data_IF_441293294622
#
_entry.id   IF_441293294622
#
_cell.length_a   1.000
_cell.length_b   1.000
_cell.length_c   1.000
_cell.angle_alpha   90.00
_cell.angle_beta   90.00
_cell.angle_gamma   90.00
#
_symmetry.space_group_name_H-M   'P 1'
#
loop_
_entity.id
_entity.type
_entity.pdbx_description
1 polymer ?
#
# COMPACT_ATOMS: atom_id res chain seq x y z
N UNK A 1 -2.96 -14.93 -24.22
CA UNK A 1 -2.71 -13.74 -23.38
C UNK A 1 -2.29 -14.41 -21.83
N UNK A 2 -1.28 -13.95 -21.75
CA UNK A 2 -0.68 -14.49 -20.38
C UNK A 2 -1.81 -13.92 -19.11
N UNK A 3 -2.01 -14.25 -18.84
CA UNK A 3 -3.02 -13.71 -17.49
C UNK A 3 -1.88 -13.90 -16.29
N UNK A 4 -1.34 -12.41 -16.10
CA UNK A 4 -0.26 -12.12 -15.03
C UNK A 4 -1.39 -12.52 -14.28
N UNK A 5 -0.39 -13.04 -12.48
CA UNK A 5 -1.60 -13.40 -11.60
C UNK A 5 -1.35 -12.06 -10.34
N UNK A 6 -0.32 -11.38 -11.08
CA UNK A 6 -1.01 -9.82 -10.63
C UNK A 6 -1.73 -9.49 -10.95
N UNK A 7 -2.50 -9.25 -12.05
CA UNK A 7 -3.86 -8.62 -12.51
C UNK A 7 -4.80 -9.55 -11.77
N UNK A 8 -4.84 -10.30 -11.78
CA UNK A 8 -5.80 -10.99 -10.67
C UNK A 8 -6.01 -10.50 -9.32
N UNK A 9 -5.13 -9.97 -8.91
CA UNK A 9 -4.56 -9.53 -7.37
C UNK A 9 -5.28 -7.90 -8.04
N UNK A 10 -4.48 -7.08 -8.67
CA UNK A 10 -5.83 -5.84 -8.93
C UNK A 10 -6.68 -5.99 -8.84
N UNK A 11 -7.24 -7.27 -9.60
CA UNK A 11 -9.00 -6.70 -10.07
C UNK A 11 -9.56 -7.12 -8.62
N UNK A 12 -8.67 -8.61 -7.72
CA UNK A 12 -9.66 -8.74 -6.43
C UNK A 12 -9.28 -7.61 -5.97
N UNK A 13 -8.73 -6.71 -5.31
CA UNK A 13 -8.33 -5.68 -4.59
C UNK A 13 -9.29 -4.02 -4.69
N UNK A 14 -9.49 -4.26 -6.33
CA UNK A 14 -10.51 -3.01 -7.13
C UNK A 14 -11.71 -3.59 -6.42
N UNK A 15 -12.22 -4.87 -6.49
CA UNK A 15 -13.60 -5.32 -6.47
C UNK A 15 -13.73 -5.49 -4.86
N UNK A 16 -12.63 -5.52 -4.18
CA UNK A 16 -13.26 -6.54 -2.74
C UNK A 16 -12.69 -5.13 -1.39
N UNK A 17 -11.89 -4.65 -2.12
CA UNK A 17 -11.18 -3.71 -0.66
C UNK A 17 -11.41 -2.38 -1.36
N UNK A 18 -10.43 -1.76 -2.09
CA UNK A 18 -9.81 -0.74 -2.20
C UNK A 18 -11.00 0.40 -2.33
N UNK A 19 -12.34 -0.30 -3.37
CA UNK A 19 -13.90 0.57 -3.39
C UNK A 19 -14.21 0.40 -2.38
N UNK A 20 -13.89 0.08 -1.08
CA UNK A 20 -14.85 0.09 0.71
C UNK A 20 -13.97 0.79 1.65
N UNK A 21 -12.32 1.38 1.01
CA UNK A 21 -11.84 1.98 1.98
C UNK A 21 -12.41 3.25 2.23
N UNK A 22 -12.50 3.68 3.49
CA UNK A 22 -12.74 5.23 3.53
C UNK A 22 -11.14 5.98 4.02
N UNK A 23 -10.62 6.22 2.43
CA UNK A 23 -9.78 7.01 2.42
C UNK A 23 -8.93 8.28 3.53
N UNK A 24 -9.96 9.36 3.83
CA UNK A 24 -9.25 10.31 4.67
C UNK A 24 -9.65 9.88 6.13
N UNK A 25 -10.58 8.80 6.47
CA UNK A 25 -10.33 7.76 7.76
C UNK A 25 -8.74 7.19 7.67
N UNK A 26 -8.37 6.21 6.52
CA UNK A 26 -7.09 5.98 6.98
C UNK A 26 -5.68 6.97 6.76
N UNK A 27 -6.11 7.96 6.54
CA UNK A 27 -5.04 9.03 6.54
C UNK A 27 -5.31 9.88 7.67
N UNK A 28 -6.38 9.86 8.39
CA UNK A 28 -6.38 10.02 10.23
C UNK A 28 -5.72 9.26 10.76
N UNK A 29 -5.91 7.79 10.56
CA UNK A 29 -5.41 6.50 11.54
C UNK A 29 -4.39 6.78 11.35
N UNK A 30 -3.42 6.75 10.12
CA UNK A 30 -1.67 6.78 10.26
C UNK A 30 -1.28 7.54 11.64
N UNK A 31 -1.45 8.40 12.04
CA UNK A 31 -1.21 9.24 13.34
C UNK A 31 -1.68 8.87 14.40
N UNK A 32 -2.83 8.00 14.64
CA UNK A 32 -3.00 7.21 15.54
C UNK A 32 -1.80 5.95 16.62
N UNK A 33 -2.19 6.27 17.96
CA UNK A 33 -0.90 5.15 18.03
C UNK A 33 -1.10 3.59 17.98
N UNK A 34 -2.73 3.54 17.77
CA UNK A 34 -2.66 1.85 17.37
C UNK A 34 -2.85 1.63 16.33
N UNK A 35 -3.10 2.72 15.25
CA UNK A 35 -3.55 2.38 13.68
C UNK A 35 -4.13 1.73 13.23
N UNK A 36 -5.33 0.85 14.40
CA UNK A 36 -6.31 -0.08 14.13
C UNK A 36 -6.92 -0.16 12.58
N UNK A 37 -7.63 1.12 12.05
CA UNK A 37 -8.00 0.97 10.78
C UNK A 37 -6.81 0.87 9.61
N UNK A 38 -6.24 1.46 9.52
CA UNK A 38 -4.65 0.88 9.20
C UNK A 38 -4.38 -0.67 9.01
N UNK A 39 -4.20 -1.35 9.93
CA UNK A 39 -3.89 -2.90 9.96
C UNK A 39 -5.12 -3.55 9.28
N UNK A 40 -6.27 -2.83 9.91
CA UNK A 40 -7.51 -3.89 8.97
C UNK A 40 -7.18 -3.61 7.40
N UNK A 41 -7.62 -2.54 7.06
CA UNK A 41 -7.02 -2.52 5.49
C UNK A 41 -5.93 -3.13 5.21
N UNK A 42 -4.46 -3.18 5.64
CA UNK A 42 -3.93 -3.86 5.45
C UNK A 42 -3.73 -5.76 5.70
N UNK A 43 -4.71 -5.77 6.55
CA UNK A 43 -5.39 -7.42 6.31
C UNK A 43 -5.95 -7.72 5.07
N UNK A 44 -6.76 -6.94 5.12
CA UNK A 44 -7.72 -7.17 3.44
C UNK A 44 -6.77 -6.96 2.40
N UNK A 45 -5.94 -6.41 1.75
CA UNK A 45 -5.31 -6.56 0.86
C UNK A 45 -4.36 -7.59 0.89
N UNK A 46 -3.71 -8.07 2.38
CA UNK A 46 -3.22 -8.85 2.27
C UNK A 46 -3.90 -10.76 2.39
N UNK A 47 -5.27 -10.59 2.87
CA UNK A 47 -6.01 -11.86 2.55
C UNK A 47 -6.74 -12.01 1.08
N UNK A 48 -6.65 -10.72 0.07
CA UNK A 48 -6.41 -10.93 -1.22
C UNK A 48 -5.33 -11.57 -1.65
N UNK A 49 -4.16 -11.34 -1.47
CA UNK A 49 -3.05 -12.40 -1.95
C UNK A 49 -2.72 -13.59 -1.58
N UNK A 50 -3.66 -13.82 -0.52
CA UNK A 50 -3.75 -15.27 -0.16
C UNK A 50 -5.14 -16.07 -1.12
N UNK A 51 -5.95 -15.11 -1.22
CA UNK A 51 -6.99 -15.93 -2.28
C UNK A 51 -6.02 -15.93 -3.74
N UNK A 52 -5.75 -14.90 -4.02
CA UNK A 52 -5.26 -14.97 -5.60
C UNK A 52 -4.06 -15.64 -5.88
N UNK A 53 -3.09 -15.85 -4.74
CA UNK A 53 -1.66 -16.28 -5.52
C UNK A 53 -1.91 -17.47 -4.68
N UNK A 54 -2.60 -18.20 -3.66
CA UNK A 54 -3.01 -19.36 -2.70
C UNK A 54 -1.50 -19.41 -1.78
N UNK A 55 -0.85 -18.26 -1.37
CA UNK A 55 0.21 -18.30 -0.72
C UNK A 55 1.24 -17.06 -0.06
N UNK A 56 1.82 -17.43 0.65
CA UNK A 56 2.63 -15.58 1.80
C UNK A 56 3.77 -16.23 1.37
N UNK A 57 4.59 -16.79 1.30
CA UNK A 57 6.15 -16.87 0.35
C UNK A 57 6.07 -17.40 -0.76
N UNK A 58 7.68 -16.09 -1.07
CA UNK A 58 7.35 -16.06 -2.68
C UNK A 58 9.04 -16.37 -2.19
N UNK A 59 9.49 -17.16 -3.58
CA UNK A 59 11.53 -16.96 -4.23
C UNK A 59 11.09 -16.60 -5.84
N UNK A 60 12.90 -16.14 -5.94
CA UNK A 60 12.80 -15.97 -7.80
C UNK A 60 11.96 -16.71 -8.45
N UNK A 61 11.59 -18.16 -7.99
CA UNK A 61 10.99 -19.31 -9.40
C UNK A 61 9.43 -19.49 -8.66
N UNK A 62 8.92 -18.58 -8.26
CA UNK A 62 7.54 -18.96 -7.43
C UNK A 62 6.64 -18.54 -8.76
N UNK A 63 6.55 -17.44 -9.55
CA UNK A 63 6.03 -16.96 -9.84
C UNK A 63 6.33 -16.42 -11.65
N UNK A 64 6.38 -17.32 -12.64
CA UNK A 64 6.69 -17.35 -14.04
C UNK A 64 7.25 -16.38 -14.59
N UNK A 65 6.58 -15.05 -14.04
CA UNK A 65 6.31 -14.22 -14.76
C UNK A 65 7.50 -13.11 -14.00
N UNK A 66 8.28 -13.73 -12.50
CA UNK A 66 9.12 -12.92 -12.54
C UNK A 66 8.73 -11.47 -11.15
N UNK A 67 7.58 -10.86 -11.67
CA UNK A 67 7.13 -9.71 -10.57
C UNK A 67 6.19 -10.30 -9.93
N UNK A 68 6.11 -9.78 -8.91
CA UNK A 68 4.52 -9.82 -7.81
C UNK A 68 3.93 -8.09 -7.40
N UNK A 69 2.99 -8.48 -6.99
CA UNK A 69 2.55 -7.04 -6.41
C UNK A 69 2.08 -7.55 -4.71
N UNK A 70 2.33 -6.94 -3.64
CA UNK A 70 2.42 -7.33 -2.36
C UNK A 70 2.30 -5.82 -1.85
N UNK A 71 0.98 -6.40 -0.43
CA UNK A 71 0.77 -4.76 0.44
C UNK A 71 1.79 -5.25 1.30
N UNK A 72 2.03 -3.57 1.58
CA UNK A 72 3.47 -3.34 2.52
C UNK A 72 2.76 -2.29 3.24
N UNK A 73 3.84 -1.45 4.08
CA UNK A 73 3.98 -0.57 4.87
C UNK A 73 4.98 0.41 4.73
N UNK A 74 4.56 1.85 4.61
CA UNK A 74 6.21 2.68 4.40
C UNK A 74 6.19 3.02 5.42
N UNK A 75 7.25 3.97 5.99
CA UNK A 75 7.53 5.04 6.79
C UNK A 75 8.72 6.32 6.11
N UNK A 76 8.49 7.30 6.50
CA UNK A 76 8.87 7.96 5.93
C UNK A 76 10.29 8.03 6.65
N UNK A 77 11.64 8.06 6.53
CA UNK A 77 12.97 8.71 7.33
C UNK A 77 13.12 10.11 7.72
N UNK A 78 12.29 10.71 7.66
CA UNK A 78 12.28 12.28 7.58
C UNK A 78 11.32 12.71 8.88
N UNK A 79 9.96 12.07 8.79
CA UNK A 79 9.04 12.49 9.10
C UNK A 79 8.72 11.57 9.97
N UNK A 80 8.95 10.09 10.06
CA UNK A 80 8.05 9.24 10.58
C UNK A 80 6.93 8.70 10.25
N UNK A 81 6.22 9.69 9.02
CA UNK A 81 5.13 9.05 8.83
C UNK A 81 4.73 8.23 8.03
N UNK A 82 3.60 7.54 8.12
CA UNK A 82 3.31 5.93 8.12
C UNK A 82 2.13 5.93 6.76
N UNK A 83 2.43 5.20 5.73
CA UNK A 83 1.44 4.82 4.53
C UNK A 83 1.68 3.49 4.27
N UNK A 84 0.16 2.47 4.09
CA UNK A 84 -0.06 1.71 3.32
C UNK A 84 0.03 1.52 2.15
N UNK A 85 1.31 0.86 1.22
CA UNK A 85 1.52 0.71 -0.32
C UNK A 85 1.31 -0.62 -0.72
N UNK A 86 0.83 -0.51 -1.81
CA UNK A 86 0.91 -1.61 -3.05
C UNK A 86 2.67 -1.91 -3.26
N UNK A 87 3.15 -2.73 -3.35
CA UNK A 87 4.64 -2.58 -4.03
C UNK A 87 4.71 -3.69 -5.04
N UNK A 88 5.28 -3.43 -6.09
CA UNK A 88 5.59 -3.93 -7.16
C UNK A 88 7.40 -4.38 -6.92
N UNK A 89 7.40 -6.05 -6.99
CA UNK A 89 8.82 -6.52 -6.64
C UNK A 89 9.09 -7.41 -7.79
N UNK A 90 10.54 -7.35 -8.09
CA UNK A 90 10.95 -8.43 -9.10
C UNK A 90 11.89 -9.53 -8.47
N UNK A 91 10.69 -10.83 -7.83
CA UNK A 91 11.36 -11.91 -8.23
C UNK A 91 12.45 -12.22 -8.36
N UNK A 92 12.68 -12.25 -10.12
CA UNK A 92 13.88 -12.58 -10.55
C UNK A 92 15.20 -11.72 -10.18
N UNK A 93 15.15 -10.71 -9.63
CA UNK A 93 16.51 -9.81 -9.24
C UNK A 93 16.30 -9.56 -7.76
N UNK A 94 16.08 -10.46 -6.78
CA UNK A 94 15.99 -10.71 -5.51
C UNK A 94 15.34 -9.74 -4.84
N UNK A 95 13.59 -10.02 -5.18
CA UNK A 95 13.04 -8.85 -4.61
C UNK A 95 13.09 -7.35 -4.96
N UNK A 96 13.81 -6.66 -5.95
CA UNK A 96 14.06 -5.59 -6.56
C UNK A 96 12.94 -4.34 -6.11
N UNK A 97 12.72 -3.81 -5.86
CA UNK A 97 11.80 -2.52 -5.82
C UNK A 97 11.64 -2.02 -6.81
N UNK A 98 10.05 -2.13 -7.61
CA UNK A 98 10.11 -1.57 -9.19
C UNK A 98 9.15 -0.99 -9.03
N UNK A 99 8.32 -0.55 -8.20
CA UNK A 99 7.05 0.28 -8.16
C UNK A 99 6.16 0.62 -6.78
N UNK A 100 5.49 1.27 -6.39
CA UNK A 100 4.73 2.17 -5.17
C UNK A 100 3.39 2.29 -5.63
N UNK A 101 2.65 2.04 -5.25
CA UNK A 101 1.55 2.44 -5.29
C UNK A 101 0.94 2.77 -3.35
N UNK A 102 0.45 4.50 -3.28
CA UNK A 102 0.54 5.00 -2.03
C UNK A 102 -1.26 5.10 -1.59
N UNK A 103 -1.88 4.32 -0.52
CA UNK A 103 -3.47 4.93 0.20
C UNK A 103 -3.07 5.61 0.67
N UNK A 104 -3.51 6.60 0.13
CA UNK A 104 -3.61 8.34 0.93
C UNK A 104 -4.52 8.39 1.13
N UNK A 105 -5.29 9.94 1.56
CA UNK A 105 -6.52 10.59 1.54
C UNK A 105 -6.79 10.63 0.26
N UNK A 106 -6.40 10.68 -0.89
CA UNK A 106 -6.72 10.80 -2.38
C UNK A 106 -7.09 9.73 -2.74
N UNK A 107 -7.00 8.72 -2.07
CA UNK A 107 -7.27 7.11 -2.89
C UNK A 107 -5.49 6.63 -3.00
N UNK A 108 -5.84 5.83 -3.96
CA UNK A 108 -4.50 4.70 -4.38
C UNK A 108 -3.67 5.45 -5.41
N UNK A 109 -2.53 5.77 -4.82
CA UNK A 109 -1.88 7.23 -5.74
C UNK A 109 -0.48 6.22 -6.42
N UNK A 110 -0.51 6.23 -7.55
CA UNK A 110 0.72 6.28 -8.51
C UNK A 110 1.24 6.76 -8.75
N UNK A 111 2.96 7.31 -8.02
CA UNK A 111 3.69 8.58 -8.32
C UNK A 111 4.65 8.62 -9.85
N UNK A 112 4.17 7.38 -10.33
CA UNK A 112 4.28 7.32 -11.77
C UNK A 112 3.60 7.82 -13.00
N UNK A 113 2.45 8.10 -12.10
CA UNK A 113 1.02 9.06 -13.32
C UNK A 113 1.36 10.29 -13.96
N UNK A 114 1.61 10.75 -14.97
CA UNK A 114 1.77 11.47 -15.88
C UNK A 114 1.24 12.90 -15.45
N UNK A 115 0.08 12.63 -15.55
CA UNK A 115 -1.45 13.49 -15.15
C UNK A 115 -1.84 13.88 -13.53
N UNK A 116 -1.04 13.61 -12.43
CA UNK A 116 -1.43 13.60 -11.67
C UNK A 116 -1.01 15.48 -10.84
N UNK A 117 -1.66 15.37 -10.47
CA UNK A 117 -1.75 17.36 -9.88
C UNK A 117 -0.47 17.65 -8.69
N UNK A 118 -0.19 18.44 -9.10
CA UNK A 118 1.02 19.43 -8.41
C UNK A 118 0.59 19.28 -6.97
N UNK A 119 -0.29 19.56 -6.40
CA UNK A 119 -0.48 19.69 -5.04
C UNK A 119 -0.41 18.21 -4.76
N UNK A 120 -0.97 17.29 -5.11
CA UNK A 120 -0.63 15.86 -4.55
C UNK A 120 0.78 15.09 -4.94
N UNK A 121 1.55 15.60 -6.35
CA UNK A 121 3.39 15.06 -5.83
C UNK A 121 3.75 15.73 -4.57
N UNK A 122 3.34 16.88 -4.48
CA UNK A 122 3.78 18.11 -3.77
C UNK A 122 3.70 17.11 -1.78
N UNK A 123 2.45 16.65 -2.12
CA UNK A 123 1.45 15.88 -0.39
C UNK A 123 2.57 14.29 -0.59
N UNK A 124 2.93 14.01 -1.74
CA UNK A 124 3.48 12.53 -1.31
C UNK A 124 4.81 13.11 -0.69
N UNK A 125 5.58 14.11 -1.39
CA UNK A 125 7.19 14.10 -1.68
C UNK A 125 7.47 14.80 0.38
N UNK A 126 6.52 15.74 0.82
CA UNK A 126 6.22 16.28 1.91
C UNK A 126 5.75 15.39 3.13
N UNK A 127 5.07 14.72 2.83
CA UNK A 127 4.64 13.58 3.97
C UNK A 127 5.96 12.41 3.83
N UNK A 128 5.92 11.90 2.74
CA UNK A 128 6.33 10.62 3.05
C UNK A 128 7.75 10.79 2.76
N UNK A 129 8.72 11.35 1.21
CA UNK A 129 9.60 11.60 0.80
C UNK A 129 10.20 10.01 0.57
N UNK A 130 11.80 10.21 1.12
CA UNK A 130 12.39 8.70 1.23
C UNK A 130 11.60 7.93 2.32
N UNK A 131 11.42 6.65 2.15
CA UNK A 131 11.04 6.40 3.06
C UNK A 131 12.01 4.41 3.41
N UNK A 132 11.53 3.96 4.80
CA UNK A 132 11.74 2.63 4.81
C UNK A 132 10.38 1.97 4.49
N UNK A 133 10.23 0.43 3.56
CA UNK A 133 9.05 -0.20 3.92
C UNK A 133 9.47 -1.30 4.01
N UNK A 134 8.28 -2.34 3.84
CA UNK A 134 7.84 -3.66 4.61
C UNK A 134 7.11 -4.29 3.79
N UNK A 135 6.96 -5.35 3.57
CA UNK A 135 5.47 -6.06 2.95
C UNK A 135 4.97 -7.19 3.92
N UNK A 136 3.77 -7.54 3.70
CA UNK A 136 3.00 -8.77 4.69
C UNK A 136 3.53 -9.89 4.37
N UNK A 137 3.84 -10.55 3.01
CA UNK A 137 4.01 -11.58 2.46
C UNK A 137 5.64 -12.25 2.91
N UNK A 138 6.40 -13.03 2.69
CA UNK A 138 8.14 -13.07 2.77
C UNK A 138 8.45 -13.61 1.69
N UNK A 139 9.26 -12.85 0.76
CA UNK A 139 10.50 -13.05 0.03
C UNK A 139 11.32 -13.83 0.47
N UNK A 140 12.29 -14.83 0.19
CA UNK A 140 12.77 -15.49 0.93
C UNK A 140 14.51 -15.24 0.11
N UNK A 141 14.46 -15.06 -1.51
CA UNK A 141 15.72 -14.41 -1.53
C UNK A 141 15.82 -12.96 -1.63
N UNK A 142 14.79 -12.24 -1.24
CA UNK A 142 15.16 -11.01 -0.95
C UNK A 142 16.67 -10.23 -0.06
N UNK A 143 17.12 -9.21 -0.80
CA UNK A 143 18.44 -8.93 -0.26
C UNK A 143 18.14 -6.95 -0.04
N UNK A 144 17.35 -6.71 -0.08
CA UNK A 144 16.72 -5.43 -0.06
C UNK A 144 15.86 -5.44 1.13
N UNK A 145 15.39 -5.92 1.66
CA UNK A 145 14.28 -5.44 2.82
C UNK A 145 15.18 -6.60 4.06
N UNK A 146 15.93 -6.37 4.94
CA UNK A 146 15.84 -6.70 6.17
C UNK A 146 14.81 -6.36 7.20
N UNK A 147 13.84 -7.20 7.30
CA UNK A 147 12.77 -7.32 8.24
C UNK A 147 13.34 -7.26 9.71
N UNK A 148 14.36 -7.51 10.22
CA UNK A 148 14.85 -7.66 11.70
C UNK A 148 15.89 -6.04 11.48
N UNK A 149 15.52 -5.31 10.70
CA UNK A 149 16.56 -4.19 10.91
C UNK A 149 15.21 -2.94 10.52
N UNK A 150 13.93 -2.99 9.90
CA UNK A 150 12.88 -2.07 10.09
C UNK A 150 13.17 -1.58 11.46
N UNK A 151 12.44 -0.19 10.92
CA UNK A 151 11.75 0.75 12.09
C UNK A 151 11.03 -0.18 12.87
N UNK A 152 10.53 0.43 14.04
CA UNK A 152 9.73 -0.36 15.23
C UNK A 152 8.86 0.12 14.60
N UNK A 153 8.08 0.92 14.09
CA UNK A 153 6.75 0.88 14.10
C UNK A 153 6.23 0.19 12.92
N UNK A 154 7.51 -0.06 12.03
CA UNK A 154 6.96 -0.84 10.73
C UNK A 154 6.88 -2.29 11.24
N UNK A 155 7.93 -2.83 12.06
CA UNK A 155 7.87 -4.37 12.50
C UNK A 155 6.42 -4.49 13.64
N UNK A 156 6.13 -3.55 14.44
CA UNK A 156 4.84 -3.43 14.91
C UNK A 156 3.42 -3.58 13.91
N UNK A 157 3.48 -2.87 12.68
CA UNK A 157 2.13 -3.00 11.98
C UNK A 157 2.22 -4.62 11.57
N UNK A 158 3.53 -4.87 10.74
CA UNK A 158 3.38 -5.95 9.81
C UNK A 158 3.21 -7.12 10.79
N UNK A 159 3.44 -6.65 12.27
CA UNK A 159 3.54 -8.32 12.99
C UNK A 159 1.63 -8.08 13.56
N UNK A 160 1.18 -7.30 13.62
CA UNK A 160 -0.19 -6.86 14.09
C UNK A 160 -1.58 -7.20 13.42
N UNK A 161 -0.87 -6.72 12.18
CA UNK A 161 -2.36 -6.42 11.33
C UNK A 161 -2.94 -7.43 10.72
N UNK A 162 -2.72 -8.78 11.07
CA UNK A 162 -3.37 -10.11 10.74
C UNK A 162 -4.68 -10.22 12.04
N UNK A 163 -4.35 -9.28 13.28
CA UNK A 163 -5.64 -9.43 14.14
C UNK A 163 -6.55 -8.39 13.76
N UNK A 164 -6.50 -7.70 13.02
CA UNK A 164 -7.08 -6.52 12.56
C UNK A 164 -8.26 -7.06 11.47
N UNK A 165 -9.63 -6.76 11.71
CA UNK A 165 -10.73 -7.80 10.83
C UNK A 165 -11.54 -6.44 10.33
N UNK A 166 -10.88 -6.16 9.06
CA UNK A 166 -11.56 -4.99 7.82
C UNK A 166 -13.21 -4.93 8.04
N UNK A 167 -13.60 -3.94 8.32
CA UNK A 167 -15.07 -3.81 8.26
C UNK A 167 -15.37 -2.19 6.86
N UNK A 168 -16.03 -3.32 5.64
CA UNK A 168 -15.80 -2.24 4.49
C UNK A 168 -17.11 -1.38 4.70
N UNK A 169 -16.67 -0.27 4.31
CA UNK A 169 -17.52 0.89 3.81
C UNK A 169 -18.34 0.42 2.90
N UNK A 170 -19.95 1.04 2.43
CA UNK A 170 -20.64 1.14 1.57
C UNK A 170 -19.88 1.62 0.26
N UNK A 171 -19.99 1.81 -0.66
CA UNK A 171 -20.03 2.76 -1.75
C UNK A 171 -20.31 4.08 -1.69
N UNK A 172 -21.30 4.64 -1.26
CA UNK A 172 -22.03 5.87 -0.99
C UNK A 172 -21.16 6.61 0.05
N UNK A 173 -20.53 5.75 0.77
CA UNK A 173 -19.44 6.50 1.70
C UNK A 173 -17.75 6.52 1.44
N UNK A 174 -17.72 5.82 0.84
CA UNK A 174 -16.76 5.80 -0.24
C UNK A 174 -16.41 6.68 -0.91
N UNK A 175 -17.24 7.52 -1.19
CA UNK A 175 -17.57 8.47 -2.62
C UNK A 175 -17.64 9.52 -1.54
N UNK A 176 -18.28 9.94 -0.56
CA UNK A 176 -18.57 11.04 0.16
C UNK A 176 -16.94 11.27 1.47
N UNK A 177 -16.23 10.58 1.38
CA UNK A 177 -15.22 10.73 1.90
C UNK A 177 -13.89 10.52 0.98
N UNK A 178 -13.98 10.68 -0.09
CA UNK A 178 -12.94 10.92 -1.30
C UNK A 178 -12.43 12.56 -1.03
N UNK A 179 -11.09 13.00 -0.57
CA UNK A 179 -10.57 14.21 -0.78
C UNK A 179 -10.67 14.84 -1.98
N UNK A 180 -11.40 15.44 -2.69
CA UNK A 180 -11.09 15.67 -4.37
C UNK A 180 -9.24 16.31 -4.50
N UNK A 181 -8.90 16.17 -5.51
CA UNK A 181 -7.68 16.31 -6.05
C UNK A 181 -7.90 17.80 -6.49
N UNK A 182 -8.48 18.23 -6.47
CA UNK A 182 -9.08 19.80 -7.21
C UNK A 182 -9.36 20.74 -6.08
N UNK A 183 -9.87 19.75 -5.03
CA UNK A 183 -9.97 21.35 -4.09
C UNK A 183 -9.50 21.69 -3.13
N UNK A 184 -7.60 20.60 -2.94
CA UNK A 184 -6.32 21.08 -2.68
C UNK A 184 -5.39 22.17 -3.75
N UNK A 185 -6.54 21.84 -4.95
CA UNK A 185 -5.75 22.81 -6.04
C UNK A 185 -6.02 23.72 -5.95
N UNK A 186 -7.21 24.55 -5.63
CA UNK A 186 -7.78 25.29 -5.97
C UNK A 186 -7.09 26.57 -4.71
N UNK A 187 -6.42 26.07 -4.09
CA UNK A 187 -5.82 26.94 -2.78
C UNK A 187 -4.47 27.56 -3.32
N UNK A 188 -3.95 27.36 -4.38
CA UNK A 188 -2.81 28.14 -5.16
C UNK A 188 -3.11 30.00 -5.84
N UNK A 189 -4.52 30.65 -5.41
CA UNK A 189 -4.49 31.70 -6.04
C UNK A 189 -5.04 32.71 -4.95
N UNK A 190 -4.11 32.82 -3.73
CA UNK A 190 -3.91 34.43 -3.35
C UNK A 190 -3.21 34.89 -3.11
#
# INVERSE_FOLDING_TARGET
MYDYKMNFYVDYINQNVLNRINYARLQEDYQTEEKAYAKSVLNALHQGVMEVYGMETFDRDTLEEGFVLLPGVLQSRESGNVCIALLELDLSSSGEHWGTDYLTKYGCINPREEEMPDAVRRFLKETYGTCDYGYTATLTDDIHVDKERLPDTLKEILSDFGNHVFVPCSREEVSENLLDYMADGDMEER
#
